data_IF_792130902644
#
_entry.id   IF_792130902644
#
_cell.length_a   1.000
_cell.length_b   1.000
_cell.length_c   1.000
_cell.angle_alpha   90.00
_cell.angle_beta   90.00
_cell.angle_gamma   90.00
#
_symmetry.space_group_name_H-M   'P 1'
#
loop_
_entity.id
_entity.type
_entity.pdbx_description
1 polymer ?
#
# COMPACT_ATOMS: atom_id res chain seq x y z
N UNK A 1 29.46 10.54 19.83
CA UNK A 1 28.54 9.52 20.38
C UNK A 1 28.32 8.79 19.36
N UNK A 2 29.10 7.74 18.72
CA UNK A 2 28.89 6.74 17.91
C UNK A 2 28.00 5.03 18.51
N UNK A 3 26.83 5.11 17.71
CA UNK A 3 26.15 3.92 17.93
C UNK A 3 24.86 3.71 16.40
N UNK A 4 24.85 2.84 15.59
CA UNK A 4 25.44 1.83 15.54
C UNK A 4 25.66 1.12 14.13
N UNK A 5 26.78 0.80 13.44
CA UNK A 5 26.54 -0.09 12.22
C UNK A 5 25.66 -1.71 12.50
N UNK A 6 24.76 -1.27 11.91
CA UNK A 6 23.63 -2.70 11.33
C UNK A 6 23.84 -3.27 10.25
N UNK A 7 24.59 -3.56 9.51
CA UNK A 7 24.94 -4.44 8.38
C UNK A 7 23.99 -5.98 8.07
N UNK A 8 22.79 -5.98 8.43
CA UNK A 8 22.47 -7.67 8.26
C UNK A 8 20.86 -7.44 7.93
N UNK A 9 20.25 -7.91 6.52
CA UNK A 9 19.24 -8.35 6.06
C UNK A 9 18.19 -6.78 5.35
N UNK A 10 18.64 -7.09 4.37
CA UNK A 10 17.56 -6.98 2.99
C UNK A 10 16.54 -7.41 3.23
N UNK A 11 15.08 -7.18 3.41
CA UNK A 11 13.70 -7.76 3.72
C UNK A 11 12.86 -5.73 3.73
N UNK A 12 11.99 -5.42 2.81
CA UNK A 12 11.73 -4.13 2.13
C UNK A 12 10.52 -4.46 3.60
N UNK A 13 10.48 -4.10 4.55
CA UNK A 13 9.54 -4.00 5.39
C UNK A 13 8.99 -2.54 4.91
N UNK A 14 8.16 -2.05 4.37
CA UNK A 14 7.14 -0.63 3.76
C UNK A 14 6.58 -0.42 5.27
N UNK A 15 6.48 0.83 5.40
CA UNK A 15 5.75 1.36 6.50
C UNK A 15 4.21 1.01 6.41
N UNK A 16 3.42 0.64 7.19
CA UNK A 16 1.88 0.72 7.55
C UNK A 16 1.44 1.81 7.85
N UNK A 17 1.06 2.83 7.02
CA UNK A 17 0.57 4.24 7.25
C UNK A 17 -1.26 3.42 7.75
N UNK A 18 -1.48 3.97 9.42
CA UNK A 18 -2.62 3.53 9.77
C UNK A 18 -3.27 4.96 9.38
N UNK A 19 -4.44 5.09 8.19
CA UNK A 19 -5.16 6.23 7.79
C UNK A 19 -6.77 6.24 9.14
N UNK A 20 -6.88 6.77 9.71
CA UNK A 20 -8.33 7.17 10.52
C UNK A 20 -8.57 7.93 9.79
N UNK A 21 -9.11 7.66 8.63
CA UNK A 21 -9.62 9.17 7.59
C UNK A 21 -11.08 9.23 8.23
N UNK A 22 -11.35 10.60 9.25
CA UNK A 22 -12.01 11.31 9.22
C UNK A 22 -12.77 12.35 7.68
N UNK A 23 -13.09 11.68 6.67
CA UNK A 23 -13.91 12.72 5.67
C UNK A 23 -14.95 12.77 5.71
N UNK A 24 -15.01 14.37 6.44
CA UNK A 24 -16.44 14.91 6.39
C UNK A 24 -17.54 14.39 5.05
N UNK A 25 -18.44 14.20 5.82
CA UNK A 25 -19.67 13.64 5.07
C UNK A 25 -20.31 12.41 5.33
N UNK A 26 -21.09 12.32 6.78
CA UNK A 26 -21.75 11.30 7.44
C UNK A 26 -20.44 10.34 7.38
N UNK A 27 -20.22 10.32 8.94
CA UNK A 27 -19.03 9.52 8.92
C UNK A 27 -19.29 8.21 9.27
N UNK A 28 -19.02 7.53 8.36
CA UNK A 28 -18.68 5.93 8.52
C UNK A 28 -17.26 5.64 8.66
N UNK A 29 -17.30 4.86 10.41
CA UNK A 29 -16.07 4.82 10.51
C UNK A 29 -16.01 3.83 9.95
N UNK A 30 -14.06 3.67 9.15
CA UNK A 30 -13.80 2.84 9.22
C UNK A 30 -12.47 2.52 9.21
N UNK A 31 -11.54 1.64 9.20
CA UNK A 31 -10.38 0.90 9.31
C UNK A 31 -9.93 0.28 8.52
N UNK A 32 -8.80 0.67 7.79
CA UNK A 32 -7.87 0.24 6.64
C UNK A 32 -6.70 0.09 6.45
N UNK A 33 -6.11 -1.04 6.76
CA UNK A 33 -4.96 -1.23 6.21
C UNK A 33 -4.55 -2.00 5.45
N UNK A 34 -2.95 -1.47 4.71
CA UNK A 34 -2.19 -2.09 3.38
C UNK A 34 -0.80 -2.53 3.89
N UNK A 35 -0.81 -3.34 2.77
CA UNK A 35 0.99 -3.66 2.88
C UNK A 35 0.95 -4.08 1.74
N UNK A 36 2.44 -4.13 1.35
CA UNK A 36 2.55 -4.21 -0.59
C UNK A 36 4.06 -4.63 -0.04
N UNK A 37 4.41 -5.67 -1.27
CA UNK A 37 5.71 -6.57 -1.52
C UNK A 37 5.82 -6.35 -3.00
N UNK A 38 7.00 -5.89 -3.31
CA UNK A 38 7.33 -5.73 -4.36
C UNK A 38 8.42 -6.91 -4.80
N UNK A 39 8.14 -7.53 -5.86
CA UNK A 39 8.96 -8.58 -6.06
C UNK A 39 9.64 -8.30 -7.58
N UNK A 40 10.83 -7.87 -7.24
CA UNK A 40 11.90 -7.23 -8.59
C UNK A 40 12.67 -8.62 -9.44
N UNK A 41 12.07 -9.00 -10.50
CA UNK A 41 12.77 -10.02 -11.30
C UNK A 41 13.28 -8.82 -12.43
N UNK A 42 14.57 -8.70 -12.35
CA UNK A 42 15.16 -8.08 -12.81
C UNK A 42 14.92 -6.56 -13.46
N UNK A 43 14.55 -6.08 -14.64
CA UNK A 43 13.98 -5.05 -14.68
C UNK A 43 12.57 -4.23 -14.25
N UNK A 44 12.33 -5.54 -14.48
CA UNK A 44 10.26 -4.98 -14.20
C UNK A 44 9.87 -5.90 -12.56
N UNK A 45 9.35 -4.94 -12.23
CA UNK A 45 8.85 -5.49 -10.48
C UNK A 45 7.37 -5.48 -11.13
N UNK A 46 7.08 -6.61 -9.99
CA UNK A 46 5.44 -6.72 -9.86
C UNK A 46 5.54 -6.37 -8.45
N UNK A 47 4.09 -5.69 -7.79
CA UNK A 47 3.82 -5.80 -6.62
C UNK A 47 2.78 -6.41 -6.08
N UNK A 48 2.71 -6.99 -5.37
CA UNK A 48 1.78 -7.21 -4.32
C UNK A 48 0.66 -6.42 -3.55
N UNK A 49 -0.19 -5.82 -3.74
CA UNK A 49 -0.71 -5.22 -2.65
C UNK A 49 -1.93 -6.38 -1.83
N UNK A 50 -1.75 -5.99 -0.63
CA UNK A 50 -2.19 -7.19 0.01
C UNK A 50 -3.28 -5.81 1.26
N UNK A 51 -4.35 -6.18 1.53
CA UNK A 51 -4.77 -4.79 2.65
C UNK A 51 -6.23 -5.40 3.25
N UNK A 52 -6.35 -4.97 4.57
CA UNK A 52 -8.16 -4.90 5.26
C UNK A 52 -8.56 -4.01 5.24
N UNK A 53 -9.72 -3.85 5.24
CA UNK A 53 -10.96 -3.26 5.00
C UNK A 53 -11.79 -3.64 6.36
N UNK A 54 -12.42 -3.12 7.18
CA UNK A 54 -12.91 -2.96 8.21
C UNK A 54 -14.74 -1.35 8.57
N UNK A 55 -15.61 -1.86 8.81
CA UNK A 55 -16.55 -0.61 8.99
C UNK A 55 -17.89 -1.04 8.97
N UNK A 56 -18.61 0.15 8.73
CA UNK A 56 -20.12 0.25 8.83
C UNK A 56 -20.79 -0.25 7.67
N UNK A 57 -20.16 -0.51 6.60
CA UNK A 57 -20.41 -0.36 5.21
C UNK A 57 -20.47 -1.65 5.09
N UNK A 58 -21.54 -2.50 3.98
CA UNK A 58 -21.35 -3.98 3.31
C UNK A 58 -20.57 -3.91 2.62
N UNK A 59 -20.13 -2.66 2.00
CA UNK A 59 -19.08 -2.50 0.64
C UNK A 59 -18.23 -1.48 0.85
N UNK A 60 -17.07 -1.37 0.36
CA UNK A 60 -16.28 -1.03 -0.48
C UNK A 60 -15.58 -0.69 -1.37
N UNK A 61 -14.96 0.39 -1.89
CA UNK A 61 -14.20 0.76 -2.92
C UNK A 61 -12.95 1.07 -2.28
N UNK A 62 -11.56 0.68 -2.41
CA UNK A 62 -10.64 1.02 -2.03
C UNK A 62 -9.73 1.59 -2.74
N UNK A 63 -8.88 2.89 -3.33
CA UNK A 63 -7.92 2.47 -3.86
C UNK A 63 -6.84 2.57 -3.59
N UNK A 64 -5.71 1.99 -4.16
CA UNK A 64 -4.41 1.46 -3.33
C UNK A 64 -3.32 2.21 -4.69
N UNK A 65 -2.44 3.30 -4.56
CA UNK A 65 -1.25 3.89 -5.05
C UNK A 65 -0.02 3.21 -4.63
N UNK A 66 0.76 2.41 -5.57
CA UNK A 66 2.50 2.27 -5.47
C UNK A 66 2.83 3.19 -5.53
N UNK A 67 3.96 3.80 -5.10
CA UNK A 67 4.47 5.09 -4.75
C UNK A 67 6.22 4.47 -5.05
N UNK A 68 7.37 4.92 -5.51
CA UNK A 68 8.44 4.81 -5.21
C UNK A 68 8.98 5.55 -4.00
N UNK A 69 9.61 4.69 -3.55
CA UNK A 69 9.84 5.79 -2.19
C UNK A 69 10.85 6.87 -1.66
N UNK A 70 11.54 7.21 -3.09
CA UNK A 70 12.57 7.99 -2.93
C UNK A 70 12.42 9.45 -3.92
N UNK A 71 11.39 8.64 -5.08
CA UNK A 71 10.96 10.16 -5.82
C UNK A 71 9.19 10.43 -5.06
N UNK A 72 9.18 9.59 -4.95
CA UNK A 72 7.08 9.60 -4.14
C UNK A 72 6.23 9.52 -5.74
N UNK A 73 6.72 9.06 -6.82
CA UNK A 73 6.53 8.99 -8.30
C UNK A 73 5.42 7.82 -8.30
N UNK A 74 4.28 8.06 -8.81
CA UNK A 74 3.48 6.54 -8.89
C UNK A 74 3.85 5.58 -9.69
N UNK A 75 4.10 4.61 -9.66
CA UNK A 75 4.96 3.34 -10.18
C UNK A 75 3.74 2.14 -10.40
N UNK A 76 2.47 2.54 -9.92
CA UNK A 76 1.58 1.84 -9.60
C UNK A 76 0.39 1.67 -9.11
N UNK A 77 -0.66 1.35 -9.25
CA UNK A 77 -2.00 1.39 -8.37
C UNK A 77 -3.26 0.31 -8.76
N UNK A 78 -4.17 0.22 -7.63
CA UNK A 78 -5.16 -0.06 -7.94
C UNK A 78 -6.06 -0.02 -6.93
N UNK A 79 -7.89 -0.09 -8.02
CA UNK A 79 -8.80 0.06 -7.27
C UNK A 79 -9.33 -1.80 -7.15
N UNK A 80 -9.58 -1.66 -5.50
CA UNK A 80 -10.29 -3.04 -5.00
C UNK A 80 -11.91 -3.17 -4.36
N UNK A 81 -13.21 -3.79 -5.17
CA UNK A 81 -14.34 -3.98 -4.73
C UNK A 81 -13.92 -4.93 -3.45
N UNK A 82 -14.76 -4.63 -1.80
CA UNK A 82 -14.85 -5.39 -0.90
C UNK A 82 -15.72 -5.38 -0.71
N UNK A 83 -16.63 -6.77 -0.93
CA UNK A 83 -18.18 -6.73 -0.67
C UNK A 83 -18.07 -8.45 0.10
N UNK A 84 -18.54 -8.43 1.56
CA UNK A 84 -18.68 -9.58 1.86
C UNK A 84 -17.90 -10.26 2.76
N UNK A 85 -16.69 -9.44 2.59
CA UNK A 85 -14.85 -9.50 2.91
C UNK A 85 -14.60 -8.32 3.84
N UNK A 86 -13.58 -8.58 4.14
CA UNK A 86 -12.75 -7.36 5.06
C UNK A 86 -11.33 -7.25 4.48
N UNK A 87 -11.27 -7.97 3.72
CA UNK A 87 -9.66 -8.26 2.73
C UNK A 87 -10.00 -7.83 1.61
N UNK A 88 -8.81 -7.71 0.89
CA UNK A 88 -8.35 -7.25 -0.35
C UNK A 88 -7.07 -7.08 -0.68
N UNK A 89 -6.99 -7.85 -2.59
CA UNK A 89 -5.75 -7.94 -2.49
C UNK A 89 -5.53 -8.43 -3.89
N UNK A 90 -4.15 -7.87 -4.38
CA UNK A 90 -3.76 -8.07 -5.67
C UNK A 90 -2.78 -7.92 -7.03
N UNK A 91 -2.28 -7.82 -7.87
CA UNK A 91 -1.12 -7.73 -8.20
C UNK A 91 -1.34 -6.48 -9.19
N UNK A 92 0.07 -5.45 -8.96
CA UNK A 92 0.16 -4.75 -10.11
C UNK A 92 1.76 -4.83 -10.89
N UNK A 93 1.98 -4.37 -12.11
CA UNK A 93 3.15 -4.14 -12.57
C UNK A 93 3.78 -3.19 -12.20
N UNK A 94 4.78 -2.99 -12.19
CA UNK A 94 5.99 -1.86 -12.09
C UNK A 94 5.90 -1.03 -12.81
N UNK A 95 4.84 0.30 -13.17
CA UNK A 95 4.71 0.93 -14.58
C UNK A 95 6.09 1.61 -14.64
N UNK A 96 7.23 2.28 -13.82
CA UNK A 96 8.37 2.64 -13.37
C UNK A 96 9.72 1.84 -12.82
N UNK A 97 10.76 2.18 -13.39
CA UNK A 97 12.18 1.30 -12.27
C UNK A 97 11.59 1.88 -10.93
N UNK A 98 11.89 0.28 -9.91
CA UNK A 98 11.60 1.13 -8.53
C UNK A 98 12.74 1.78 -8.08
N UNK A 99 13.41 2.58 -7.24
CA UNK A 99 14.42 2.94 -6.70
C UNK A 99 14.90 2.41 -5.35
N UNK A 100 16.00 2.25 -5.39
CA UNK A 100 16.99 1.49 -4.39
C UNK A 100 16.20 1.34 -2.82
N UNK A 101 15.23 3.10 -2.38
CA UNK A 101 14.63 2.78 -1.35
C UNK A 101 13.36 1.71 -1.21
N UNK A 102 13.00 1.12 -2.80
CA UNK A 102 11.94 0.10 -2.33
C UNK A 102 10.75 1.38 -2.89
N UNK A 103 9.45 0.76 -2.31
CA UNK A 103 8.18 1.03 -2.65
C UNK A 103 7.18 2.05 -1.76
N UNK A 104 6.28 2.41 -1.72
CA UNK A 104 5.48 3.22 -0.66
C UNK A 104 3.71 2.81 -0.90
N UNK A 105 3.20 2.28 -0.26
CA UNK A 105 1.60 1.94 -0.49
C UNK A 105 0.94 2.63 0.48
N UNK A 106 -0.03 3.93 -0.38
CA UNK A 106 -1.08 4.71 0.00
C UNK A 106 -2.42 4.57 -0.53
N UNK A 107 -3.12 4.33 0.65
CA UNK A 107 -4.62 3.95 0.26
C UNK A 107 -5.29 5.87 -0.20
N UNK A 108 -5.43 6.16 -1.36
CA UNK A 108 -5.49 7.54 -1.34
C UNK A 108 -7.13 7.64 -2.03
N UNK A 109 -8.12 6.87 -1.83
CA UNK A 109 -9.78 6.59 -1.41
C UNK A 109 -10.07 5.50 -0.85
N UNK A 110 -11.57 5.67 -0.58
CA UNK A 110 -12.03 4.81 0.24
C UNK A 110 -13.38 5.30 0.12
N UNK A 111 -14.71 4.42 -0.59
CA UNK A 111 -15.99 5.02 -1.07
C UNK A 111 -16.86 3.87 -0.49
#
# INVERSE_FOLDING_TARGET
MIIGFGLVALMGVAVVLYLAGVTGGTAKSYKTSVDCQVNTVGSQGTVTINGTISGDASSYSVTVEVLDATSHQRIGGQTFEVRGTTTFGGTTPAEAPIGPAGIECKIVKVA
#
